data_IF_997547655566
#
_entry.id   IF_997547655566
#
_cell.length_a   1.000
_cell.length_b   1.000
_cell.length_c   1.000
_cell.angle_alpha   90.00
_cell.angle_beta   90.00
_cell.angle_gamma   90.00
#
_symmetry.space_group_name_H-M   'P 1'
#
loop_
_entity.id
_entity.type
_entity.pdbx_description
1 polymer ?
#
# COMPACT_ATOMS: atom_id res chain seq x y z
N UNK A 1 31.69 14.14 36.45
CA UNK A 1 31.76 14.92 35.28
C UNK A 1 32.83 15.74 34.74
N UNK A 2 33.92 15.19 35.20
CA UNK A 2 35.41 16.10 34.22
C UNK A 2 35.55 14.97 32.89
N UNK A 3 34.78 13.60 33.05
CA UNK A 3 35.06 13.10 31.57
C UNK A 3 34.17 13.24 30.63
N UNK A 4 32.80 13.84 30.59
CA UNK A 4 31.98 14.25 30.13
C UNK A 4 32.33 15.90 29.46
N UNK A 5 32.73 16.56 30.19
CA UNK A 5 33.54 17.86 30.03
C UNK A 5 34.60 17.82 28.75
N UNK A 6 35.39 16.45 29.16
CA UNK A 6 36.31 16.26 28.13
C UNK A 6 36.10 16.00 26.72
N UNK A 7 34.60 14.94 26.88
CA UNK A 7 34.41 14.97 25.54
C UNK A 7 33.92 15.95 25.26
N UNK A 8 33.53 16.51 25.32
CA UNK A 8 32.15 17.69 25.10
C UNK A 8 33.27 18.99 24.47
N UNK A 9 34.37 19.23 24.98
CA UNK A 9 35.24 19.85 24.73
C UNK A 9 35.79 19.55 23.64
N UNK A 10 36.37 18.20 23.55
CA UNK A 10 36.80 17.81 22.61
C UNK A 10 35.92 17.31 21.25
N UNK A 11 34.62 17.23 21.37
CA UNK A 11 34.18 17.22 20.06
C UNK A 11 33.85 18.90 18.93
N UNK A 12 33.89 19.60 20.18
CA UNK A 12 33.46 21.02 19.76
C UNK A 12 34.77 21.21 18.87
N UNK A 13 35.97 20.90 19.13
CA UNK A 13 37.15 20.53 18.53
C UNK A 13 37.25 20.38 16.98
N UNK A 14 35.82 19.54 17.11
CA UNK A 14 36.25 18.86 15.83
C UNK A 14 35.81 19.66 14.57
N UNK A 15 36.76 19.60 13.49
CA UNK A 15 36.09 20.53 11.84
C UNK A 15 35.33 19.48 11.55
N UNK A 16 34.29 20.61 11.28
CA UNK A 16 32.89 20.65 10.31
C UNK A 16 32.91 19.90 9.32
N UNK A 17 34.26 19.88 8.64
CA UNK A 17 34.57 18.93 7.14
C UNK A 17 34.61 17.83 8.07
N UNK A 18 35.23 17.07 8.87
CA UNK A 18 35.21 15.74 9.35
C UNK A 18 33.81 15.48 9.68
N UNK A 19 32.73 16.11 10.51
CA UNK A 19 31.70 15.93 10.58
C UNK A 19 30.59 15.78 8.99
N UNK A 20 30.82 16.51 8.41
CA UNK A 20 30.20 16.33 7.11
C UNK A 20 30.78 14.65 6.21
N UNK A 21 31.92 14.81 6.64
CA UNK A 21 32.07 13.21 5.41
C UNK A 21 31.99 12.38 6.39
N UNK A 22 31.50 12.01 7.90
CA UNK A 22 30.89 11.45 8.47
C UNK A 22 29.38 11.11 8.36
N UNK A 23 28.65 12.03 8.49
CA UNK A 23 27.09 11.84 7.95
C UNK A 23 26.95 11.40 6.35
N UNK A 24 28.08 11.92 5.48
CA UNK A 24 27.79 11.62 4.39
C UNK A 24 28.20 10.02 4.04
N UNK A 25 29.36 9.30 4.73
CA UNK A 25 29.56 8.20 4.83
C UNK A 25 28.91 7.51 5.61
N UNK A 26 27.94 7.78 6.44
CA UNK A 26 26.92 7.31 7.57
C UNK A 26 25.11 6.94 6.40
N UNK A 27 25.32 7.73 5.20
CA UNK A 27 24.40 7.61 4.78
C UNK A 27 24.70 6.91 3.64
N UNK A 28 26.15 7.26 2.82
CA UNK A 28 26.37 6.48 1.35
C UNK A 28 26.72 4.97 2.03
N UNK A 29 27.11 4.30 2.62
CA UNK A 29 27.44 3.45 3.12
C UNK A 29 26.10 2.44 3.54
N UNK A 30 25.27 2.57 4.05
CA UNK A 30 23.92 1.85 3.63
C UNK A 30 22.95 1.98 2.33
N UNK A 31 23.53 3.08 1.24
CA UNK A 31 22.49 3.53 0.28
C UNK A 31 23.53 2.29 -0.73
N UNK A 32 24.60 1.79 -0.67
CA UNK A 32 25.36 1.30 -1.58
C UNK A 32 25.46 -0.05 -1.07
N UNK A 33 25.18 -0.45 -0.03
CA UNK A 33 25.23 -1.75 0.78
C UNK A 33 23.92 -2.45 1.25
N UNK A 34 22.47 -2.26 0.43
CA UNK A 34 21.10 -2.72 0.68
C UNK A 34 21.45 -3.07 1.86
N UNK A 35 21.07 -3.30 2.97
CA UNK A 35 20.88 -4.11 4.01
C UNK A 35 19.18 -4.37 4.10
N UNK A 36 19.22 -5.51 3.59
CA UNK A 36 17.85 -6.39 3.53
C UNK A 36 17.39 -6.23 5.34
N UNK A 37 16.65 -6.07 5.95
CA UNK A 37 16.08 -6.34 7.36
C UNK A 37 14.96 -6.95 7.20
N UNK A 38 15.31 -8.39 7.84
CA UNK A 38 14.09 -9.34 7.48
C UNK A 38 12.86 -8.58 8.77
N UNK A 39 11.89 -8.43 7.03
CA UNK A 39 10.60 -8.21 7.38
C UNK A 39 9.62 -9.06 8.51
N UNK A 40 9.57 -9.38 9.44
CA UNK A 40 8.58 -10.36 10.10
C UNK A 40 7.19 -9.60 10.05
N UNK A 41 6.31 -10.68 9.40
CA UNK A 41 4.89 -10.36 10.08
C UNK A 41 4.53 -10.42 11.13
N UNK A 42 3.68 -9.33 11.21
CA UNK A 42 2.48 -8.77 12.48
C UNK A 42 1.76 -9.91 12.41
N UNK A 43 1.55 -10.34 13.63
CA UNK A 43 0.39 -11.42 14.13
C UNK A 43 -0.95 -10.66 13.75
N UNK A 44 -1.26 -9.22 13.07
CA UNK A 44 -2.56 -8.65 12.88
C UNK A 44 -2.51 -8.73 11.30
N UNK A 45 -1.75 -8.46 10.69
CA UNK A 45 -1.13 -8.69 8.75
C UNK A 45 -1.86 -10.62 8.73
N UNK A 46 -1.12 -11.42 9.17
CA UNK A 46 -1.66 -12.81 9.38
C UNK A 46 -3.10 -12.80 9.58
N UNK A 47 -3.89 -12.49 10.56
CA UNK A 47 -5.08 -12.23 10.74
C UNK A 47 -5.83 -11.65 9.75
N UNK A 48 -5.32 -10.95 9.00
CA UNK A 48 -6.34 -10.18 7.93
C UNK A 48 -5.96 -11.55 6.52
N UNK A 49 -5.09 -11.55 6.68
CA UNK A 49 -4.60 -12.20 5.44
C UNK A 49 -5.42 -13.69 5.34
N UNK A 50 -5.49 -14.47 6.81
CA UNK A 50 -6.45 -15.78 6.73
C UNK A 50 -7.84 -15.11 6.92
N UNK A 51 -8.16 -13.91 7.04
CA UNK A 51 -9.30 -13.09 7.01
C UNK A 51 -9.96 -13.38 5.25
N UNK A 52 -9.16 -12.78 4.64
CA UNK A 52 -9.49 -13.02 2.82
C UNK A 52 -9.66 -14.51 2.69
N UNK A 53 -8.16 -15.40 2.92
CA UNK A 53 -8.70 -16.38 2.45
C UNK A 53 -9.86 -17.45 3.21
N UNK A 54 -10.52 -17.32 4.20
CA UNK A 54 -11.40 -17.92 4.63
C UNK A 54 -13.03 -17.58 4.20
N UNK A 55 -12.79 -16.07 3.10
CA UNK A 55 -14.02 -15.62 2.65
C UNK A 55 -13.98 -16.34 1.08
N UNK A 56 -15.96 -17.53 1.11
CA UNK A 56 -15.66 -18.22 0.14
C UNK A 56 -15.33 -18.11 -0.98
N UNK A 57 -14.48 -18.67 -1.46
CA UNK A 57 -14.26 -18.55 -3.09
C UNK A 57 -15.15 -17.70 -4.13
N UNK A 58 -15.33 -17.08 -5.00
CA UNK A 58 -15.83 -16.05 -6.36
C UNK A 58 -16.82 -15.76 -5.37
N UNK A 59 -16.49 -15.22 -3.95
CA UNK A 59 -17.25 -13.83 -3.24
C UNK A 59 -17.20 -12.50 -3.61
N UNK A 60 -18.03 -11.67 -4.00
CA UNK A 60 -18.13 -10.65 -4.07
C UNK A 60 -17.43 -9.58 -2.93
N UNK A 61 -16.78 -8.88 -3.22
CA UNK A 61 -16.04 -7.76 -2.19
C UNK A 61 -16.00 -6.38 -2.51
N UNK A 62 -15.99 -5.79 -1.21
CA UNK A 62 -16.08 -4.05 -1.51
C UNK A 62 -14.56 -3.95 -0.99
N UNK A 63 -13.88 -2.99 -1.99
CA UNK A 63 -13.08 -2.54 -1.78
C UNK A 63 -12.82 -1.02 -1.60
N UNK A 64 -12.42 -0.32 -0.49
CA UNK A 64 -12.47 0.93 -1.21
C UNK A 64 -11.04 1.67 -0.83
N UNK A 65 -10.88 2.53 -1.97
CA UNK A 65 -9.66 3.15 -1.66
C UNK A 65 -9.46 4.62 -1.81
N UNK A 66 -8.97 4.67 -0.13
CA UNK A 66 -9.64 6.23 0.12
C UNK A 66 -8.10 6.50 0.45
N UNK A 67 -6.91 6.80 -0.06
CA UNK A 67 -5.83 7.29 -0.21
C UNK A 67 -5.61 8.29 -1.16
N UNK A 68 -4.28 8.99 -1.07
CA UNK A 68 -3.67 9.86 -2.65
C UNK A 68 -2.57 9.72 -2.87
N UNK A 69 -1.77 10.76 -3.46
CA UNK A 69 -0.10 10.17 -3.47
C UNK A 69 0.61 10.77 -2.83
N UNK A 70 0.54 11.18 -1.61
CA UNK A 70 0.86 11.35 -0.52
C UNK A 70 1.71 10.31 -0.04
N UNK A 71 0.45 9.56 0.16
CA UNK A 71 0.59 8.30 1.06
C UNK A 71 0.75 6.66 0.42
N UNK A 72 1.12 7.19 -1.14
CA UNK A 72 1.43 5.96 -2.19
C UNK A 72 2.33 5.12 -1.77
N UNK A 73 3.48 5.66 -1.26
CA UNK A 73 4.68 4.58 -0.79
C UNK A 73 4.46 3.67 -0.12
N UNK A 74 4.03 3.72 0.58
CA UNK A 74 3.44 3.47 1.94
C UNK A 74 2.24 2.60 1.80
N UNK A 75 0.75 2.98 1.42
CA UNK A 75 0.40 2.06 1.16
C UNK A 75 -0.31 1.63 0.02
N UNK A 76 0.13 2.24 -1.03
CA UNK A 76 -0.12 1.42 -3.08
C UNK A 76 0.59 -0.41 -2.65
N UNK A 77 1.50 -0.85 -2.30
CA UNK A 77 1.99 -2.29 -2.36
C UNK A 77 1.44 -2.43 -1.48
N UNK A 78 0.55 -2.41 -0.18
CA UNK A 78 -0.38 -3.26 0.42
C UNK A 78 -1.53 -3.38 0.18
N UNK A 79 -2.32 -2.38 -1.01
CA UNK A 79 -3.12 -2.60 -1.78
C UNK A 79 -3.03 -3.65 -2.87
N UNK A 80 -2.21 -3.21 -3.74
CA UNK A 80 -1.97 -4.08 -4.51
C UNK A 80 -1.68 -5.43 -4.24
N UNK A 81 -0.98 -5.83 -3.07
CA UNK A 81 -1.01 -7.26 -2.72
C UNK A 81 -2.34 -8.07 -2.19
N UNK A 82 -3.20 -6.79 -1.53
CA UNK A 82 -4.68 -7.36 -0.88
C UNK A 82 -5.27 -7.96 -2.44
N UNK A 83 -5.50 -6.85 -3.46
CA UNK A 83 -6.18 -6.99 -4.75
C UNK A 83 -5.59 -8.40 -5.28
N UNK A 84 -4.42 -8.47 -5.04
CA UNK A 84 -3.85 -9.94 -6.03
C UNK A 84 -3.85 -10.91 -5.32
N UNK A 85 -3.79 -10.91 -4.00
CA UNK A 85 -4.34 -11.96 -3.16
C UNK A 85 -6.08 -12.44 -3.40
N UNK A 86 -6.68 -11.14 -3.40
CA UNK A 86 -8.29 -11.37 -3.99
C UNK A 86 -8.78 -12.13 -5.14
N UNK A 87 -7.73 -11.28 -5.90
CA UNK A 87 -8.09 -12.13 -7.40
C UNK A 87 -7.62 -13.54 -8.08
N UNK A 88 -6.61 -13.72 -7.09
CA UNK A 88 -6.11 -15.30 -6.96
C UNK A 88 -6.94 -16.45 -6.60
N UNK A 89 -7.80 -15.53 -5.52
CA UNK A 89 -9.19 -16.33 -4.89
C UNK A 89 -10.39 -16.34 -5.30
N UNK A 90 -10.19 -16.20 -7.04
CA UNK A 90 -11.35 -16.21 -7.79
C UNK A 90 -12.86 -14.51 -7.46
N UNK A 91 -12.27 -13.87 -6.43
CA UNK A 91 -13.52 -12.65 -5.72
C UNK A 91 -13.72 -12.06 -6.82
N UNK A 92 -15.04 -11.61 -7.16
CA UNK A 92 -15.27 -10.43 -7.65
C UNK A 92 -15.19 -8.92 -7.02
N UNK A 93 -14.46 -7.94 -7.72
CA UNK A 93 -13.58 -6.65 -6.45
C UNK A 93 -14.61 -5.42 -7.06
N UNK A 94 -15.27 -5.25 -6.52
CA UNK A 94 -16.53 -3.84 -6.56
C UNK A 94 -15.35 -2.48 -5.54
N UNK A 95 -14.57 -1.75 -6.44
CA UNK A 95 -13.73 -0.17 -6.33
C UNK A 95 -14.57 0.69 -5.86
N UNK A 96 -14.99 0.93 -4.82
CA UNK A 96 -15.06 2.51 -4.19
C UNK A 96 -14.01 3.14 -3.79
N UNK A 97 -14.41 4.59 -3.95
CA UNK A 97 -13.63 5.75 -3.47
C UNK A 97 -14.60 6.54 -2.48
N UNK A 98 -13.96 6.70 -1.44
CA UNK A 98 -14.85 8.01 -0.50
C UNK A 98 -13.82 9.43 -0.82
N UNK A 99 -12.31 9.08 -1.14
CA UNK A 99 -11.53 10.21 -1.52
C UNK A 99 -11.12 10.64 -3.27
N UNK A 100 -11.28 11.78 -3.57
CA UNK A 100 -11.37 11.83 -4.65
C UNK A 100 -9.99 11.14 -5.95
N UNK A 101 -8.74 11.38 -5.00
CA UNK A 101 -7.40 10.90 -5.71
C UNK A 101 -7.44 9.24 -5.63
N UNK A 102 -8.32 8.83 -4.69
CA UNK A 102 -8.43 6.89 -4.73
C UNK A 102 -9.09 6.05 -5.85
N UNK A 103 -9.69 7.32 -6.82
CA UNK A 103 -9.94 6.47 -8.10
C UNK A 103 -8.30 6.42 -8.93
N UNK A 104 -7.52 7.12 -9.23
CA UNK A 104 -6.16 7.00 -10.07
C UNK A 104 -5.43 6.04 -9.34
N UNK A 105 -5.34 6.11 -8.03
CA UNK A 105 -4.56 5.02 -6.68
C UNK A 105 -5.19 3.24 -7.27
N UNK A 106 -6.45 3.35 -7.60
CA UNK A 106 -7.10 2.04 -7.88
C UNK A 106 -6.96 1.82 -9.55
N UNK A 107 -7.07 2.32 -10.26
CA UNK A 107 -6.42 2.56 -11.49
C UNK A 107 -5.23 1.94 -11.74
N UNK A 108 -4.03 2.95 -10.93
CA UNK A 108 -2.76 2.55 -11.00
C UNK A 108 -2.49 1.09 -10.32
N UNK A 109 -3.32 0.60 -9.35
CA UNK A 109 -2.80 -1.12 -8.72
C UNK A 109 -3.58 -2.01 -9.73
N UNK A 110 -4.37 -1.52 -10.39
CA UNK A 110 -4.98 -2.78 -11.27
C UNK A 110 -4.04 -2.87 -12.31
N UNK A 111 -3.43 -1.36 -12.93
CA UNK A 111 -2.41 -1.69 -14.22
C UNK A 111 -1.37 -2.25 -13.86
N UNK A 112 -0.34 -2.02 -12.58
CA UNK A 112 0.50 -2.72 -11.84
C UNK A 112 0.03 -4.43 -11.84
N UNK A 113 -1.33 -4.70 -11.56
CA UNK A 113 -1.44 -6.15 -11.66
C UNK A 113 -1.54 -6.57 -12.68
N UNK A 114 -2.10 -5.91 -13.58
CA UNK A 114 -2.09 -6.20 -14.91
C UNK A 114 -0.85 -6.38 -15.74
N UNK A 115 0.17 -5.79 -15.43
CA UNK A 115 1.35 -5.59 -16.42
C UNK A 115 2.38 -6.70 -15.41
N UNK A 116 1.88 -7.33 -14.63
CA UNK A 116 2.77 -8.36 -13.53
C UNK A 116 3.00 -9.21 -15.02
N UNK A 117 4.14 -9.48 -15.23
CA UNK A 117 4.47 -10.93 -16.35
C UNK A 117 5.45 -11.75 -15.17
N UNK A 118 4.80 -13.07 -15.60
CA UNK A 118 5.68 -14.09 -15.13
C UNK A 118 6.96 -14.22 -15.88
N UNK A 119 8.14 -15.55 -15.02
CA UNK A 119 9.48 -15.29 -15.78
C UNK A 119 8.87 -16.00 -17.58
N UNK A 120 8.31 -16.23 -17.84
CA UNK A 120 7.41 -16.68 -19.63
C UNK A 120 7.30 -15.11 -19.99
N UNK A 121 7.37 -14.14 -19.61
CA UNK A 121 6.66 -12.73 -20.09
C UNK A 121 5.22 -13.13 -20.83
N UNK A 122 4.16 -13.84 -19.84
CA UNK A 122 3.07 -14.11 -19.98
C UNK A 122 2.53 -13.18 -18.80
N UNK A 123 1.17 -12.39 -19.32
CA UNK A 123 0.77 -11.94 -18.44
C UNK A 123 0.27 -12.76 -16.87
N UNK A 124 0.29 -12.75 -15.64
CA UNK A 124 0.07 -13.49 -14.49
C UNK A 124 -1.68 -13.18 -14.32
N UNK A 125 -2.33 -11.72 -14.94
CA UNK A 125 -3.15 -11.76 -15.02
C UNK A 125 -3.78 -10.96 -16.14
N UNK A 126 -4.98 -11.81 -16.33
CA UNK A 126 -5.97 -11.21 -17.83
C UNK A 126 -7.56 -10.24 -17.11
N UNK A 127 -6.90 -9.44 -16.22
CA UNK A 127 -8.46 -9.18 -15.32
C UNK A 127 -9.01 -8.18 -16.22
N UNK A 128 -10.04 -8.24 -16.45
CA UNK A 128 -11.36 -7.16 -17.09
C UNK A 128 -12.66 -6.37 -16.22
N UNK A 129 -12.37 -5.32 -16.67
CA UNK A 129 -13.50 -5.29 -16.07
C UNK A 129 -15.15 -5.61 -16.19
N UNK A 130 -15.74 -5.64 -15.08
CA UNK A 130 -16.69 -6.25 -15.03
C UNK A 130 -17.19 -7.61 -14.85
N UNK A 131 -16.52 -8.80 -15.16
CA UNK A 131 -15.65 -9.84 -14.81
C UNK A 131 -15.24 -9.78 -13.58
N UNK A 132 -14.08 -9.34 -13.27
CA UNK A 132 -13.23 -9.38 -12.15
C UNK A 132 -13.31 -8.12 -10.85
N UNK A 133 -13.60 -7.49 -11.72
CA UNK A 133 -13.85 -5.57 -10.74
C UNK A 133 -14.54 -4.72 -11.43
N UNK A 134 -15.08 -3.76 -11.08
CA UNK A 134 -16.21 -3.13 -10.85
C UNK A 134 -15.57 -1.90 -10.34
N UNK A 135 -15.51 -0.90 -11.21
CA UNK A 135 -15.45 0.52 -10.41
C UNK A 135 -16.43 1.16 -10.19
N UNK A 136 -16.63 1.40 -9.15
CA UNK A 136 -18.15 2.19 -8.77
C UNK A 136 -17.66 3.44 -8.43
N UNK A 137 -16.50 4.00 -8.75
CA UNK A 137 -16.04 5.42 -8.83
C UNK A 137 -16.32 6.31 -7.34
N UNK A 138 -15.60 7.38 -7.33
CA UNK A 138 -16.09 8.53 -6.58
C UNK A 138 -16.95 8.79 -6.03
N UNK A 139 -17.36 8.62 -4.21
CA UNK A 139 -18.83 9.39 -3.73
C UNK A 139 -18.11 10.62 -2.59
N UNK A 140 -19.01 11.46 -3.03
CA UNK A 140 -18.76 12.74 -1.68
C UNK A 140 -19.75 12.22 -0.43
N UNK A 141 -18.85 12.17 0.91
CA UNK A 141 -20.03 12.36 1.92
C UNK A 141 -19.82 11.16 2.42
N UNK A 142 -18.18 10.60 2.99
CA UNK A 142 -18.00 9.62 3.61
C UNK A 142 -18.71 8.96 4.31
N UNK A 143 -19.16 9.74 5.56
CA UNK A 143 -19.97 8.64 6.59
C UNK A 143 -21.58 8.54 6.29
N UNK A 144 -22.01 9.29 5.38
CA UNK A 144 -23.24 9.28 4.57
C UNK A 144 -23.10 7.96 3.64
N UNK A 145 -22.23 7.89 2.89
CA UNK A 145 -22.40 6.58 2.08
C UNK A 145 -21.77 5.31 2.21
N UNK A 146 -21.08 5.44 3.56
CA UNK A 146 -20.57 4.22 4.68
C UNK A 146 -21.99 3.59 5.11
N UNK A 147 -22.96 4.79 5.70
CA UNK A 147 -24.53 4.63 6.18
C UNK A 147 -25.38 3.56 5.42
N UNK A 148 -24.88 4.57 4.10
CA UNK A 148 -26.03 3.96 2.87
C UNK A 148 -25.91 2.52 2.24
N UNK A 149 -24.22 2.52 2.11
CA UNK A 149 -23.43 0.93 1.37
C UNK A 149 -23.99 -0.25 2.63
N UNK A 150 -23.68 0.50 3.99
CA UNK A 150 -24.29 -1.14 4.83
C UNK A 150 -25.87 -1.06 4.72
N UNK A 151 -26.51 -0.45 4.09
CA UNK A 151 -28.07 -0.47 3.97
C UNK A 151 -28.83 -1.10 2.96
N UNK A 152 -28.25 -0.30 1.63
CA UNK A 152 -28.14 -0.83 0.32
C UNK A 152 -27.45 -0.48 -0.93
N UNK A 153 -26.00 -0.74 -1.60
CA UNK A 153 -25.11 -0.86 -2.41
C UNK A 153 -25.82 0.17 -3.03
N UNK A 154 -26.60 -0.55 -4.33
CA UNK A 154 -27.43 -0.21 -5.33
C UNK A 154 -28.08 1.11 -5.15
N UNK A 155 -28.83 1.77 -4.05
CA UNK A 155 -29.06 3.31 -3.96
C UNK A 155 -27.83 3.90 -4.29
N UNK A 156 -26.98 3.58 -3.22
CA UNK A 156 -25.32 4.76 -3.08
C UNK A 156 -25.29 4.94 -4.74
N UNK A 157 -25.23 4.14 -5.48
CA UNK A 157 -24.30 4.55 -6.67
C UNK A 157 -25.05 3.84 -8.01
N UNK A 158 -26.48 4.12 -7.72
CA UNK A 158 -27.39 4.69 -9.11
C UNK A 158 -27.13 5.75 -9.06
N UNK A 159 -27.79 6.09 -10.11
CA UNK A 159 -27.84 7.72 -10.48
C UNK A 159 -29.13 7.43 -11.20
#
# INVERSE_FOLDING_TARGET
>A
MKFLEDIILKLGAVDRRVIFVLIGLAVLIPLLTPISLPVRETPTTVKFYDGIDNIPKNSKVLVSFDYGPSTRPEIHPMNVGVLRHMLRNGHQIYISCLWPDGIYMALDALEEITNEVNPDNVSTFDIKEYEDYILLGYRPGAEAVIKGLASDLRKVYTV
#
